data_IF_316745823150
#
_entry.id   IF_316745823150
#
_cell.length_a   1.000
_cell.length_b   1.000
_cell.length_c   1.000
_cell.angle_alpha   90.00
_cell.angle_beta   90.00
_cell.angle_gamma   90.00
#
_symmetry.space_group_name_H-M   'P 1'
#
loop_
_entity.id
_entity.type
_entity.pdbx_description
1 polymer ?
#
# COMPACT_ATOMS: atom_id res chain seq x y z
N UNK A 1 -6.49 -12.58 9.42
CA UNK A 1 -7.18 -10.85 9.58
C UNK A 1 -5.45 -10.02 10.94
N UNK A 2 -5.60 -9.40 10.07
CA UNK A 2 -3.95 -8.48 10.69
C UNK A 2 -5.06 -7.07 11.49
N UNK A 3 -4.37 -6.58 12.79
CA UNK A 3 -4.96 -5.37 13.33
C UNK A 3 -3.92 -4.50 13.70
N UNK A 4 -4.00 -3.00 13.39
CA UNK A 4 -3.01 -2.77 14.13
C UNK A 4 -3.34 -1.42 14.16
N UNK A 5 -2.31 -0.25 15.18
CA UNK A 5 -3.26 0.81 15.17
C UNK A 5 -1.77 1.65 14.32
N UNK A 6 -2.71 2.86 14.01
CA UNK A 6 -2.34 3.71 13.37
C UNK A 6 -1.86 5.59 14.14
N UNK A 7 -1.17 5.77 14.13
CA UNK A 7 -0.78 7.57 14.45
C UNK A 7 -0.42 8.34 13.30
N UNK A 8 -1.04 9.25 13.36
CA UNK A 8 -0.71 10.08 12.13
C UNK A 8 -0.95 11.59 12.68
N UNK A 9 0.18 12.43 12.53
CA UNK A 9 0.19 13.89 13.20
C UNK A 9 -1.34 14.65 12.57
N UNK A 10 -1.13 14.54 11.27
CA UNK A 10 -2.83 14.96 10.89
C UNK A 10 -3.93 15.01 11.27
N UNK A 11 -4.17 13.36 11.95
CA UNK A 11 -5.44 13.53 12.37
C UNK A 11 -5.34 13.70 13.62
N UNK A 12 -4.28 13.78 14.60
CA UNK A 12 -3.73 13.93 15.77
C UNK A 12 -3.93 12.79 16.88
N UNK A 13 -4.77 11.61 16.29
CA UNK A 13 -5.40 10.69 17.03
C UNK A 13 -4.97 9.32 16.58
N UNK A 14 -5.01 8.33 17.45
CA UNK A 14 -4.58 7.11 17.40
C UNK A 14 -5.73 6.11 16.71
N UNK A 15 -5.47 5.45 15.04
CA UNK A 15 -6.46 5.25 14.90
C UNK A 15 -6.66 3.69 14.77
N UNK A 16 -7.65 3.16 14.61
CA UNK A 16 -8.13 1.22 14.71
C UNK A 16 -7.49 0.93 12.89
N UNK A 17 -6.75 0.33 12.46
CA UNK A 17 -6.97 -0.24 11.18
C UNK A 17 -6.38 -1.43 11.23
N UNK A 18 -8.00 -2.22 10.50
CA UNK A 18 -8.30 -3.51 10.32
C UNK A 18 -7.89 -3.92 8.84
N UNK A 19 -7.23 -4.29 8.52
CA UNK A 19 -6.76 -5.98 7.15
C UNK A 19 -7.40 -7.07 7.37
N UNK A 20 -7.82 -7.45 6.15
CA UNK A 20 -8.40 -8.94 6.06
C UNK A 20 -7.51 -9.07 4.22
N UNK A 21 -7.45 -10.49 4.43
CA UNK A 21 -6.58 -10.62 3.04
C UNK A 21 -6.79 -12.39 3.02
N UNK A 22 -7.58 -12.69 1.94
CA UNK A 22 -7.47 -14.08 1.41
C UNK A 22 -7.13 -14.20 0.00
N UNK A 23 -6.84 -15.00 -0.08
CA UNK A 23 -5.65 -15.57 -1.19
C UNK A 23 -5.89 -16.84 -2.08
N UNK A 24 -6.95 -17.20 -2.88
CA UNK A 24 -7.50 -18.54 -3.61
C UNK A 24 -5.60 -19.25 -4.32
N UNK A 25 -5.77 -20.57 -4.37
CA UNK A 25 -4.95 -21.44 -4.66
C UNK A 25 -4.99 -20.51 -6.97
N UNK A 26 -6.01 -19.97 -7.02
CA UNK A 26 -5.49 -19.44 -8.81
C UNK A 26 -5.18 -17.99 -8.30
N UNK A 27 -4.38 -17.66 -7.15
CA UNK A 27 -3.87 -16.19 -7.47
C UNK A 27 -5.30 -15.00 -7.09
N UNK A 28 -5.89 -15.37 -7.09
CA UNK A 28 -6.85 -13.95 -6.99
C UNK A 28 -6.87 -13.86 -5.42
N UNK A 29 -6.69 -12.25 -4.92
CA UNK A 29 -6.48 -11.94 -4.07
C UNK A 29 -7.59 -10.94 -3.40
N UNK A 30 -8.47 -11.17 -2.31
CA UNK A 30 -9.58 -10.47 -1.80
C UNK A 30 -8.66 -9.81 -1.05
N UNK A 31 -9.41 -8.71 -0.66
CA UNK A 31 -9.04 -7.80 0.17
C UNK A 31 -9.97 -6.68 1.00
N UNK A 32 -9.73 -6.75 2.24
CA UNK A 32 -10.54 -5.37 3.30
C UNK A 32 -9.23 -5.09 3.80
N UNK A 33 -9.68 -3.52 3.99
CA UNK A 33 -8.57 -2.54 4.51
C UNK A 33 -9.84 -1.46 5.04
N UNK A 34 -10.22 -1.60 6.85
CA UNK A 34 -10.78 -0.36 7.41
C UNK A 34 -9.62 0.66 8.29
N UNK A 35 -10.32 1.39 8.45
CA UNK A 35 -9.74 2.91 9.34
C UNK A 35 -11.12 3.28 10.22
N UNK A 36 -10.75 3.15 11.71
CA UNK A 36 -11.73 3.45 12.01
C UNK A 36 -10.76 4.74 12.95
N UNK A 37 -11.34 5.72 13.15
CA UNK A 37 -10.76 7.19 13.92
C UNK A 37 -11.66 7.20 14.98
N UNK A 38 -11.09 6.58 16.74
CA UNK A 38 -12.17 7.09 17.37
C UNK A 38 -12.35 8.42 18.17
N UNK A 39 -12.03 9.25 18.21
CA UNK A 39 -11.86 10.63 18.00
C UNK A 39 -13.22 11.42 17.26
N UNK A 40 -13.33 10.81 15.80
CA UNK A 40 -14.13 11.64 14.83
C UNK A 40 -15.36 10.63 14.83
N UNK A 41 -15.12 9.50 15.68
CA UNK A 41 -16.37 8.43 14.82
C UNK A 41 -16.20 8.16 13.48
N UNK A 42 -15.20 8.49 12.56
CA UNK A 42 -14.95 8.12 11.05
C UNK A 42 -14.45 6.48 11.16
N UNK A 43 -15.60 6.12 9.91
CA UNK A 43 -14.86 4.58 9.44
C UNK A 43 -14.69 5.17 8.24
N UNK A 44 -13.72 4.40 7.70
CA UNK A 44 -13.65 4.19 5.78
C UNK A 44 -13.60 2.67 6.06
N UNK A 45 -14.22 1.85 4.99
CA UNK A 45 -13.44 0.73 4.11
C UNK A 45 -13.44 0.62 3.07
N UNK A 46 -12.30 -0.19 2.83
CA UNK A 46 -12.03 -0.42 1.46
C UNK A 46 -11.57 -2.19 1.14
N UNK A 47 -12.71 -2.20 -0.09
CA UNK A 47 -12.71 -4.23 -0.60
C UNK A 47 -11.94 -4.24 -2.04
N UNK A 48 -11.19 -4.57 -2.30
CA UNK A 48 -10.26 -5.35 -3.32
C UNK A 48 -10.78 -6.43 -3.70
N UNK A 49 -11.15 -7.04 -5.23
CA UNK A 49 -10.63 -8.34 -5.60
C UNK A 49 -9.82 -8.36 -6.66
N UNK A 50 -8.78 -8.80 -7.37
CA UNK A 50 -7.74 -8.70 -7.96
C UNK A 50 -7.07 -10.11 -8.06
N UNK A 51 -6.93 -10.73 -9.32
CA UNK A 51 -6.62 -11.61 -9.70
C UNK A 51 -4.60 -10.92 -10.18
N UNK A 52 -4.10 -11.86 -9.81
CA UNK A 52 -2.47 -11.59 -10.19
C UNK A 52 -2.09 -12.62 -11.20
N UNK A 53 -1.01 -12.00 -11.74
CA UNK A 53 0.06 -13.29 -12.28
C UNK A 53 1.34 -12.85 -12.01
N UNK A 54 2.19 -14.14 -12.06
CA UNK A 54 4.30 -13.78 -11.29
C UNK A 54 4.49 -14.32 -12.77
N UNK A 55 5.42 -14.02 -12.75
CA UNK A 55 6.75 -14.40 -13.67
C UNK A 55 8.08 -13.87 -13.09
N UNK A 56 9.11 -14.90 -13.26
CA UNK A 56 10.61 -14.70 -13.09
C UNK A 56 10.89 -14.46 -14.17
N UNK A 57 12.08 -13.26 -14.52
CA UNK A 57 12.80 -13.20 -15.83
C UNK A 57 14.24 -12.67 -15.23
N UNK A 58 14.97 -12.50 -16.01
CA UNK A 58 16.50 -11.95 -15.77
C UNK A 58 16.88 -10.82 -14.52
N UNK A 59 15.91 -9.95 -14.35
CA UNK A 59 16.06 -9.64 -13.11
C UNK A 59 15.57 -9.62 -12.28
N UNK A 60 14.66 -10.74 -12.06
CA UNK A 60 13.80 -11.00 -10.82
C UNK A 60 12.17 -11.56 -10.97
N UNK A 61 12.23 -11.12 -10.20
CA UNK A 61 10.07 -11.70 -9.99
C UNK A 61 9.09 -9.95 -10.36
N UNK A 62 8.43 -10.39 -11.77
CA UNK A 62 7.64 -9.73 -11.30
C UNK A 62 6.33 -10.24 -11.13
N UNK A 63 5.51 -9.31 -10.63
CA UNK A 63 3.75 -9.50 -9.94
C UNK A 63 2.92 -8.17 -10.80
N UNK A 64 1.87 -9.16 -12.13
CA UNK A 64 1.23 -8.23 -12.37
C UNK A 64 -0.15 -8.74 -12.10
N UNK A 65 -1.25 -7.46 -11.56
CA UNK A 65 -2.42 -7.99 -11.12
C UNK A 65 -3.38 -6.75 -11.51
N UNK A 66 -4.77 -7.49 -11.69
CA UNK A 66 -6.08 -6.99 -12.36
C UNK A 66 -6.87 -7.00 -11.39
N UNK A 67 -7.94 -6.08 -11.15
CA UNK A 67 -8.92 -6.61 -10.51
C UNK A 67 -9.81 -5.11 -10.30
N UNK A 68 -10.95 -5.45 -9.65
CA UNK A 68 -12.06 -4.10 -9.16
C UNK A 68 -11.97 -3.69 -8.06
N UNK A 69 -11.89 -2.36 -7.58
CA UNK A 69 -11.83 -2.42 -6.51
C UNK A 69 -12.95 -1.14 -5.88
N UNK A 70 -13.48 -1.06 -4.50
CA UNK A 70 -14.83 -0.97 -4.23
C UNK A 70 -14.57 -0.17 -2.89
N UNK A 71 -14.86 1.24 -2.75
CA UNK A 71 -14.21 2.00 -1.96
C UNK A 71 -15.79 2.46 -1.17
N UNK A 72 -16.17 2.36 0.03
CA UNK A 72 -17.50 2.66 0.72
C UNK A 72 -16.21 3.39 2.03
N UNK A 73 -16.80 5.21 1.53
CA UNK A 73 -16.64 6.11 1.97
C UNK A 73 -17.43 6.18 3.16
N UNK A 74 -17.64 6.27 4.27
CA UNK A 74 -18.23 6.68 5.73
C UNK A 74 -19.47 6.41 5.57
N UNK A 75 -19.91 6.30 6.85
CA UNK A 75 -21.90 6.17 6.74
C UNK A 75 -22.33 7.07 6.89
N UNK A 76 -21.87 7.89 6.98
CA UNK A 76 -22.66 9.41 6.41
C UNK A 76 -22.24 10.24 5.34
N UNK A 77 -21.40 9.18 4.18
CA UNK A 77 -21.19 9.75 2.96
C UNK A 77 -22.50 9.09 1.88
N UNK A 78 -23.29 10.11 1.20
CA UNK A 78 -24.22 10.22 0.10
C UNK A 78 -23.64 9.99 -1.14
N UNK A 79 -22.04 10.07 -1.67
CA UNK A 79 -21.53 9.63 -2.44
C UNK A 79 -21.70 8.31 -3.00
N UNK A 80 -22.11 7.82 -4.15
CA UNK A 80 -22.06 6.93 -4.57
C UNK A 80 -20.86 5.86 -4.80
N UNK A 81 -20.91 4.88 -4.26
CA UNK A 81 -19.30 4.34 -4.75
C UNK A 81 -19.39 3.54 -5.94
N UNK A 82 -18.70 3.76 -7.03
CA UNK A 82 -18.36 3.16 -8.10
C UNK A 82 -16.95 2.06 -8.08
N UNK A 83 -17.35 0.77 -8.80
CA UNK A 83 -16.51 0.49 -8.95
C UNK A 83 -15.05 1.26 -9.77
N UNK A 84 -14.03 0.66 -9.41
CA UNK A 84 -12.90 1.07 -10.24
C UNK A 84 -11.90 0.09 -10.74
N UNK A 85 -11.68 -0.02 -11.75
CA UNK A 85 -10.87 -0.64 -12.11
C UNK A 85 -9.34 -0.42 -11.85
N UNK A 86 -8.49 -1.22 -10.89
CA UNK A 86 -6.96 -1.25 -10.36
C UNK A 86 -6.32 -2.20 -11.12
N UNK A 87 -5.34 -1.63 -11.87
CA UNK A 87 -3.93 -2.25 -11.99
C UNK A 87 -3.14 -2.26 -11.67
N UNK A 88 -2.13 -3.28 -11.21
CA UNK A 88 -0.86 -3.03 -10.49
C UNK A 88 0.38 -3.90 -11.12
N UNK A 89 1.54 -3.11 -11.08
CA UNK A 89 2.67 -4.41 -10.94
C UNK A 89 3.64 -3.82 -10.03
N UNK A 90 4.67 -5.17 -9.61
CA UNK A 90 5.05 -4.96 -8.38
C UNK A 90 6.74 -5.95 -8.95
N UNK A 91 7.64 -4.98 -10.00
CA UNK A 91 8.97 -5.76 -9.84
C UNK A 91 9.75 -5.90 -8.54
N UNK A 92 10.38 -7.06 -8.49
CA UNK A 92 11.28 -7.26 -7.20
C UNK A 92 12.74 -8.16 -7.69
N UNK A 93 13.62 -7.22 -7.58
CA UNK A 93 15.13 -7.18 -8.23
C UNK A 93 15.88 -7.39 -7.25
N UNK A 94 16.31 -8.78 -6.95
CA UNK A 94 17.33 -9.29 -5.95
C UNK A 94 18.54 -7.83 -5.97
N UNK A 95 19.27 -7.53 -5.13
CA UNK A 95 20.75 -6.89 -5.52
C UNK A 95 21.82 -7.52 -4.69
N UNK A 96 22.87 -7.32 -4.84
CA UNK A 96 24.52 -8.43 -4.25
C UNK A 96 24.23 -8.97 -3.09
N UNK A 97 23.35 -8.33 -1.98
CA UNK A 97 23.10 -8.87 -1.09
C UNK A 97 21.76 -9.99 -0.84
N UNK A 98 21.60 -11.06 -0.62
CA UNK A 98 20.46 -11.82 -0.10
C UNK A 98 19.27 -10.85 0.36
N UNK A 99 19.47 -9.86 1.56
CA UNK A 99 18.83 -8.88 2.32
C UNK A 99 18.45 -8.12 1.69
N UNK A 100 18.84 -7.37 0.59
CA UNK A 100 18.45 -6.45 0.06
C UNK A 100 18.31 -6.45 -1.05
N UNK A 101 17.33 -5.64 -1.82
CA UNK A 101 16.43 -5.32 -3.11
C UNK A 101 15.88 -4.04 -3.53
N UNK A 102 15.93 -3.92 -4.95
CA UNK A 102 15.47 -2.72 -5.74
C UNK A 102 14.07 -3.33 -6.09
N UNK A 103 12.62 -2.66 -5.35
CA UNK A 103 11.51 -3.05 -5.56
C UNK A 103 10.72 -1.75 -6.28
N UNK A 104 10.33 -1.91 -7.39
CA UNK A 104 9.44 -0.87 -8.04
C UNK A 104 8.10 -1.09 -8.39
N UNK A 105 7.09 0.02 -7.98
CA UNK A 105 5.69 -0.85 -8.29
C UNK A 105 5.35 0.14 -8.86
N UNK A 106 3.91 -0.28 -9.72
CA UNK A 106 3.38 0.99 -10.27
C UNK A 106 1.24 0.86 -10.13
N UNK A 107 0.59 1.14 -10.25
CA UNK A 107 -0.50 1.29 -9.96
C UNK A 107 -1.70 2.77 -10.78
N UNK A 108 -2.30 1.85 -10.97
CA UNK A 108 -3.44 3.02 -12.18
C UNK A 108 -4.95 2.64 -11.69
N UNK A 109 -5.51 3.02 -11.49
CA UNK A 109 -6.84 3.05 -11.40
C UNK A 109 -7.85 4.23 -12.12
N UNK A 110 -8.97 2.96 -12.39
CA UNK A 110 -9.97 3.89 -13.67
C UNK A 110 -11.18 3.82 -13.20
N UNK A 111 -12.01 4.88 -13.38
CA UNK A 111 -13.52 4.53 -13.27
C UNK A 111 -14.31 3.96 -14.24
N UNK A 112 -14.78 2.54 -14.02
CA UNK A 112 -15.55 1.66 -14.85
C UNK A 112 -16.78 2.54 -15.97
N UNK A 113 -17.32 3.43 -15.10
CA UNK A 113 -18.12 3.73 -15.25
C UNK A 113 -18.60 4.82 -16.76
N UNK A 114 -17.43 5.68 -16.35
CA UNK A 114 -17.22 7.14 -17.38
C UNK A 114 -15.72 6.44 -18.13
N UNK A 115 -14.74 5.29 -17.90
CA UNK A 115 -13.90 5.36 -18.20
C UNK A 115 -12.77 6.05 -18.06
N UNK A 116 -13.03 6.77 -16.97
CA UNK A 116 -12.00 8.60 -16.39
C UNK A 116 -11.08 7.48 -16.06
N UNK A 117 -9.41 8.49 -15.98
CA UNK A 117 -8.67 8.13 -15.18
C UNK A 117 -8.40 9.07 -13.92
N UNK A 118 -8.71 8.22 -12.33
CA UNK A 118 -8.79 8.52 -11.27
C UNK A 118 -7.22 9.19 -10.73
N UNK A 119 -6.62 7.72 -11.04
CA UNK A 119 -5.13 7.85 -9.78
C UNK A 119 -4.26 7.10 -10.69
N UNK A 120 -2.87 7.89 -10.43
CA UNK A 120 -1.65 6.98 -10.96
C UNK A 120 -0.86 7.15 -9.91
N UNK A 121 0.30 6.13 -9.70
CA UNK A 121 1.02 5.90 -8.52
C UNK A 121 2.14 5.44 -8.60
N UNK A 122 3.80 5.49 -9.02
CA UNK A 122 4.35 4.83 -8.90
C UNK A 122 5.09 4.84 -7.52
N UNK A 123 6.43 3.90 -7.65
CA UNK A 123 7.55 4.32 -6.25
C UNK A 123 8.35 3.25 -6.61
N UNK A 124 9.81 3.43 -6.47
CA UNK A 124 10.88 2.57 -6.26
C UNK A 124 11.37 3.49 -5.16
N UNK A 125 12.05 1.76 -4.71
CA UNK A 125 12.88 1.93 -3.31
C UNK A 125 13.59 0.71 -3.24
N UNK A 126 14.87 1.03 -2.70
CA UNK A 126 15.89 -0.16 -2.29
C UNK A 126 15.32 -0.63 -0.68
N UNK A 127 15.43 -1.78 -0.39
CA UNK A 127 14.57 -2.60 0.83
C UNK A 127 16.02 -3.70 1.23
N UNK A 128 16.18 -2.70 2.28
CA UNK A 128 17.38 -3.84 2.99
C UNK A 128 17.19 -4.73 4.46
N UNK A 129 17.07 -5.87 4.37
CA UNK A 129 16.71 -6.63 5.75
C UNK A 129 18.13 -6.53 6.44
N UNK A 130 18.04 -6.47 7.85
CA UNK A 130 18.93 -6.48 8.77
C UNK A 130 18.89 -7.19 9.92
N UNK A 131 19.55 -8.63 9.82
CA UNK A 131 19.28 -9.76 11.03
C UNK A 131 20.28 -9.56 12.20
N UNK A 132 19.00 -9.66 13.09
CA UNK A 132 19.71 -9.99 14.34
C UNK A 132 19.91 -8.45 14.93
N UNK A 133 19.12 -7.08 14.45
CA UNK A 133 19.67 -6.30 15.15
C UNK A 133 19.69 -6.07 16.69
N UNK A 134 18.45 -6.64 17.52
CA UNK A 134 18.35 -7.29 18.79
C UNK A 134 18.43 -8.90 18.73
N UNK A 135 18.86 -9.59 19.96
CA UNK A 135 19.00 -10.72 20.12
C UNK A 135 17.81 -11.69 19.13
N UNK A 136 16.79 -11.26 19.04
CA UNK A 136 15.38 -12.14 18.50
C UNK A 136 14.44 -10.85 17.59
N UNK A 137 15.76 -10.12 16.78
CA UNK A 137 14.64 -9.18 15.98
C UNK A 137 15.23 -8.64 14.67
N UNK A 138 14.49 -8.56 13.77
CA UNK A 138 15.12 -8.04 12.38
C UNK A 138 14.21 -7.06 11.87
N UNK A 139 15.44 -5.89 11.87
CA UNK A 139 14.80 -4.59 11.36
C UNK A 139 14.91 -4.51 9.93
N UNK A 140 13.88 -3.93 9.10
CA UNK A 140 13.52 -3.49 7.79
C UNK A 140 13.50 -2.26 7.31
N UNK A 141 14.48 -1.80 6.76
CA UNK A 141 14.49 -0.26 6.12
C UNK A 141 14.13 -0.32 4.65
N UNK A 142 13.56 0.77 3.88
CA UNK A 142 13.47 0.79 3.17
C UNK A 142 13.35 2.40 2.66
N UNK A 143 14.07 2.85 1.29
CA UNK A 143 14.40 4.40 1.31
C UNK A 143 14.10 4.28 -0.36
N UNK A 144 13.57 5.68 -0.86
CA UNK A 144 13.17 5.81 -2.06
C UNK A 144 12.41 7.07 -2.58
N UNK A 145 11.92 6.64 -3.62
CA UNK A 145 10.76 7.79 -4.01
C UNK A 145 9.32 7.10 -4.50
N UNK A 146 8.46 7.99 -3.93
CA UNK A 146 6.47 8.08 -4.78
C UNK A 146 6.74 9.00 -5.93
N UNK A 147 6.12 8.49 -7.07
CA UNK A 147 5.86 9.67 -8.02
C UNK A 147 3.86 9.22 -7.81
N UNK A 148 3.45 10.62 -7.89
CA UNK A 148 1.65 10.51 -8.05
C UNK A 148 1.31 11.42 -9.03
N UNK A 149 0.70 10.92 -9.77
CA UNK A 149 -0.22 11.52 -10.90
C UNK A 149 -1.52 12.36 -10.66
N UNK A 150 -1.40 13.55 -11.08
CA UNK A 150 -2.42 14.13 -10.46
C UNK A 150 -3.51 14.16 -11.76
N UNK A 151 -4.71 13.59 -11.25
CA UNK A 151 -5.71 13.11 -11.85
C UNK A 151 -6.14 14.35 -12.90
N UNK A 152 -6.44 15.59 -12.34
CA UNK A 152 -6.88 16.58 -13.33
C UNK A 152 -5.97 17.39 -13.99
N UNK A 153 -4.69 17.94 -13.35
CA UNK A 153 -3.56 18.41 -13.82
C UNK A 153 -2.52 18.06 -14.57
N UNK A 154 -2.39 16.59 -14.78
CA UNK A 154 -1.61 15.35 -15.34
C UNK A 154 -0.16 15.67 -14.51
N UNK A 155 -0.41 16.74 -13.77
CA UNK A 155 1.07 16.56 -13.20
C UNK A 155 1.86 15.64 -12.38
N UNK A 156 3.06 15.07 -12.00
CA UNK A 156 3.75 14.45 -11.58
C UNK A 156 4.35 15.02 -10.15
N UNK A 157 3.39 14.45 -8.88
CA UNK A 157 3.70 15.11 -7.70
C UNK A 157 5.39 13.46 -6.83
N UNK A 158 6.12 14.40 -6.93
CA UNK A 158 7.40 13.32 -6.52
C UNK A 158 7.40 13.77 -4.60
N UNK A 159 7.59 12.11 -4.22
CA UNK A 159 7.80 12.67 -2.56
C UNK A 159 8.75 11.45 -2.64
N UNK A 160 9.44 11.66 -1.26
CA UNK A 160 11.01 10.82 -0.27
C UNK A 160 9.54 9.78 0.22
N UNK A 161 10.20 8.53 0.35
CA UNK A 161 9.97 7.57 0.79
C UNK A 161 10.79 6.80 1.89
N UNK A 162 10.38 7.09 3.07
CA UNK A 162 10.72 6.07 4.23
C UNK A 162 10.06 5.02 4.84
N UNK A 163 10.87 4.54 5.12
CA UNK A 163 10.33 3.19 6.31
C UNK A 163 11.20 2.55 7.46
N UNK A 164 11.26 2.28 8.28
CA UNK A 164 12.05 1.71 9.17
C UNK A 164 10.46 0.70 9.79
N UNK A 165 10.78 -0.68 9.84
CA UNK A 165 10.18 -1.70 10.28
C UNK A 165 10.80 -2.38 11.06
N UNK A 166 10.41 -2.68 12.72
CA UNK A 166 10.64 -4.69 13.13
C UNK A 166 9.22 -4.69 13.05
N UNK A 167 9.38 -6.33 13.69
CA UNK A 167 8.09 -6.87 13.74
C UNK A 167 6.83 -7.09 14.09
N UNK A 168 6.73 -5.63 15.14
CA UNK A 168 5.47 -5.07 15.13
C UNK A 168 4.95 -3.61 15.40
N UNK A 169 6.11 -2.73 15.03
CA UNK A 169 6.48 -1.52 14.73
C UNK A 169 6.54 -1.16 13.48
N UNK A 170 6.25 0.26 12.84
CA UNK A 170 6.78 0.88 11.96
C UNK A 170 6.61 2.08 11.46
N UNK A 171 7.81 2.72 11.22
CA UNK A 171 7.93 4.35 10.88
C UNK A 171 7.84 4.29 9.52
N UNK A 172 6.88 4.95 9.35
CA UNK A 172 6.72 5.53 7.98
C UNK A 172 6.95 6.88 7.43
N UNK A 173 7.72 7.47 6.59
CA UNK A 173 7.97 9.13 6.06
C UNK A 173 7.26 8.67 4.57
N UNK A 174 6.31 9.53 4.00
CA UNK A 174 5.86 9.20 2.66
C UNK A 174 4.65 10.26 2.49
N UNK A 175 5.14 10.73 1.37
CA UNK A 175 4.31 12.39 1.24
C UNK A 175 4.47 13.40 1.74
N UNK A 176 5.46 13.54 2.10
CA UNK A 176 5.54 14.79 3.33
C UNK A 176 5.10 14.36 4.46
N UNK A 177 4.62 13.23 4.83
CA UNK A 177 4.24 12.90 6.25
C UNK A 177 4.12 11.79 6.78
N UNK A 178 4.78 12.05 8.27
CA UNK A 178 5.40 10.65 9.15
C UNK A 178 4.04 9.65 9.48
N UNK A 179 4.04 8.90 9.84
CA UNK A 179 3.23 7.55 10.83
C UNK A 179 3.86 6.47 11.73
N UNK A 180 3.37 6.30 12.18
CA UNK A 180 3.78 5.34 13.07
C UNK A 180 2.49 4.33 13.33
N UNK A 181 2.79 2.74 12.92
CA UNK A 181 2.13 1.69 13.26
C UNK A 181 2.38 0.94 13.87
N UNK A 182 1.52 0.21 14.50
CA UNK A 182 2.21 -0.73 15.77
C UNK A 182 0.89 -2.47 15.65
N UNK A 183 1.22 -3.22 15.19
CA UNK A 183 0.79 -4.21 14.75
C UNK A 183 0.49 -5.23 15.76
N UNK A 184 -0.72 -5.46 16.37
CA UNK A 184 -1.50 -6.24 17.46
C UNK A 184 -1.42 -7.71 17.47
#
# INVERSE_FOLDING_TARGET
METSFLYSPEDKALSFKLKERVKTANDIELRGNGLLNPSSGRFTYNATAKKNFSSENSFGTTKVGAGVFVTQKSVNSLEPSFPILRTSVKQHIPLNNQNTSLVVKGRVDLNLQNQEFIFGKSSAYVSQKIPNLTASQDVQIKAGFDFVVDPYTKNVKQGLRFQARENNWALNYRSNRWSVTYDL
#
